data_IF_589632912673
#
_entry.id   IF_589632912673
#
_cell.length_a   1.000
_cell.length_b   1.000
_cell.length_c   1.000
_cell.angle_alpha   90.00
_cell.angle_beta   90.00
_cell.angle_gamma   90.00
#
_symmetry.space_group_name_H-M   'P 1'
#
loop_
_entity.id
_entity.type
_entity.pdbx_description
1 polymer ?
#
# COMPACT_ATOMS: atom_id res chain seq x y z
N UNK A 1 20.44 -15.26 -0.07
CA UNK A 1 20.62 -14.60 0.99
C UNK A 1 20.20 -12.94 0.70
N UNK A 2 19.42 -12.36 1.10
CA UNK A 2 19.33 -11.32 1.26
C UNK A 2 20.23 -10.14 0.83
N UNK A 3 19.60 -9.30 -0.89
CA UNK A 3 21.02 -8.67 -1.29
C UNK A 3 21.25 -7.25 0.01
N UNK A 4 22.78 -6.90 -0.34
CA UNK A 4 22.69 -5.89 0.65
C UNK A 4 21.67 -4.58 0.94
N UNK A 5 21.62 -3.73 1.75
CA UNK A 5 20.42 -2.56 1.61
C UNK A 5 21.20 -1.41 0.68
N UNK A 6 20.58 -0.55 0.24
CA UNK A 6 20.92 0.33 -0.29
C UNK A 6 21.06 1.50 0.91
N UNK A 7 23.02 1.67 0.35
CA UNK A 7 23.46 2.98 1.26
C UNK A 7 23.20 4.00 0.95
N UNK A 8 22.26 4.52 0.49
CA UNK A 8 21.54 5.91 0.16
C UNK A 8 21.56 6.54 1.08
N UNK A 9 22.34 7.99 1.43
CA UNK A 9 22.38 8.73 2.32
C UNK A 9 20.95 8.95 2.73
N UNK A 10 19.68 9.30 1.54
CA UNK A 10 18.62 9.59 1.80
C UNK A 10 17.36 8.75 3.11
N UNK A 11 17.95 7.41 2.68
CA UNK A 11 16.95 6.74 3.40
C UNK A 11 17.62 6.58 5.12
N UNK A 12 19.05 7.09 5.27
CA UNK A 12 19.64 7.07 6.28
C UNK A 12 18.37 7.09 7.94
N UNK A 13 17.94 7.75 7.24
CA UNK A 13 17.04 8.72 8.91
C UNK A 13 16.23 7.90 8.78
N UNK A 14 15.21 6.97 7.76
CA UNK A 14 14.19 6.44 8.01
C UNK A 14 14.31 5.22 8.94
N UNK A 15 13.44 4.43 9.80
CA UNK A 15 13.25 3.11 10.59
C UNK A 15 13.48 1.94 10.39
N UNK A 16 13.36 1.63 8.95
CA UNK A 16 13.44 0.90 8.16
C UNK A 16 14.43 1.17 6.54
N UNK A 17 15.64 1.85 6.70
CA UNK A 17 16.35 2.17 5.52
C UNK A 17 16.34 0.68 4.52
N UNK A 18 16.01 0.07 4.93
CA UNK A 18 16.03 -1.39 4.03
C UNK A 18 15.34 -1.93 3.43
N UNK A 19 14.11 -1.29 3.46
CA UNK A 19 13.08 -1.13 2.59
C UNK A 19 12.54 -0.63 1.44
N UNK A 20 13.59 0.59 1.12
CA UNK A 20 13.46 1.07 -0.08
C UNK A 20 14.65 0.75 -0.99
N UNK A 21 15.03 1.03 -1.89
CA UNK A 21 15.85 1.14 -2.73
C UNK A 21 15.93 2.44 -3.58
N UNK A 22 17.15 3.08 -4.01
CA UNK A 22 17.18 4.07 -5.39
C UNK A 22 16.99 4.01 -6.86
N UNK A 23 17.21 4.30 -7.45
CA UNK A 23 17.34 4.06 -8.75
C UNK A 23 18.58 4.10 -9.29
N UNK A 24 19.28 4.43 -8.91
CA UNK A 24 21.07 4.31 -8.81
C UNK A 24 21.23 2.70 -8.04
N UNK A 25 20.72 2.47 -7.08
CA UNK A 25 21.00 0.95 -6.70
C UNK A 25 20.49 0.06 -7.50
N UNK A 26 19.75 -0.23 -8.05
CA UNK A 26 18.51 -0.80 -8.95
C UNK A 26 19.66 -1.55 -10.16
N UNK A 27 19.56 0.03 -10.67
CA UNK A 27 20.48 -0.44 -12.07
C UNK A 27 21.58 -0.71 -11.99
N UNK A 28 22.35 -0.41 -10.71
CA UNK A 28 23.70 -1.77 -10.53
C UNK A 28 23.26 -3.34 -10.34
N UNK A 29 22.22 -3.15 -9.42
CA UNK A 29 21.74 -4.75 -9.20
C UNK A 29 20.83 -5.42 -10.23
N UNK A 30 20.57 -4.84 -11.44
CA UNK A 30 19.77 -5.16 -12.61
C UNK A 30 20.38 -6.54 -12.83
N UNK A 31 19.80 -7.63 -12.89
CA UNK A 31 20.30 -9.10 -12.89
C UNK A 31 21.14 -10.03 -12.03
N UNK A 32 21.47 -9.03 -10.55
CA UNK A 32 21.92 -9.61 -9.81
C UNK A 32 21.14 -11.64 -9.14
N UNK A 33 22.46 -11.95 -8.80
CA UNK A 33 21.43 -13.21 -8.54
C UNK A 33 20.54 -12.90 -7.44
N UNK A 34 19.29 -13.39 -7.08
CA UNK A 34 18.22 -13.43 -5.65
C UNK A 34 17.89 -11.48 -6.05
N UNK A 35 18.13 -11.13 -6.45
CA UNK A 35 17.26 -9.84 -7.28
C UNK A 35 16.21 -9.93 -7.88
N UNK A 36 14.77 -9.65 -7.95
CA UNK A 36 13.29 -9.78 -8.58
C UNK A 36 12.83 -8.11 -8.37
N UNK A 37 12.80 -7.80 -9.94
CA UNK A 37 12.32 -7.00 -10.39
C UNK A 37 10.91 -7.06 -10.29
N UNK A 38 9.76 -6.00 -9.70
CA UNK A 38 7.75 -6.44 -10.09
C UNK A 38 7.35 -4.83 -10.51
N UNK A 39 7.03 -4.88 -11.54
CA UNK A 39 6.19 -3.97 -11.61
C UNK A 39 4.56 -4.16 -11.44
N UNK A 40 4.13 -3.23 -10.72
CA UNK A 40 2.50 -3.26 -10.24
C UNK A 40 1.58 -2.06 -10.55
N UNK A 41 1.15 -1.75 -11.25
CA UNK A 41 0.47 -0.65 -11.68
C UNK A 41 -0.72 -0.53 -11.63
N UNK A 42 -1.44 0.39 -11.70
CA UNK A 42 -3.04 0.98 -11.84
C UNK A 42 -3.61 0.94 -13.55
N UNK A 43 -2.62 0.92 -14.58
CA UNK A 43 -3.15 0.56 -15.65
C UNK A 43 -2.23 -0.51 -15.96
N UNK A 44 -3.16 -1.64 -16.02
CA UNK A 44 -2.62 -3.14 -16.28
C UNK A 44 -1.85 -3.03 -17.75
N UNK A 45 -1.93 -2.08 -18.45
CA UNK A 45 -1.15 -2.19 -20.10
C UNK A 45 0.02 -1.36 -19.96
N UNK A 46 0.13 -0.62 -18.45
CA UNK A 46 1.50 0.26 -18.96
C UNK A 46 2.86 -0.78 -18.82
N UNK A 47 3.12 -1.58 -18.18
CA UNK A 47 4.21 -3.08 -18.27
C UNK A 47 4.24 -2.90 -19.97
N UNK A 48 3.13 -3.14 -20.73
CA UNK A 48 3.04 -3.68 -22.07
C UNK A 48 3.83 -2.85 -23.06
N UNK A 49 4.02 -1.04 -23.11
CA UNK A 49 4.41 -0.23 -23.76
C UNK A 49 6.15 0.24 -23.20
N UNK A 50 6.61 -0.56 -21.71
CA UNK A 50 7.84 -0.76 -21.53
C UNK A 50 7.81 -0.71 -20.67
N UNK A 51 8.93 -1.58 -19.87
CA UNK A 51 9.32 -1.92 -17.88
C UNK A 51 10.78 -1.57 -18.15
N UNK A 52 11.46 -1.78 -17.07
CA UNK A 52 12.76 -2.13 -16.06
C UNK A 52 13.17 -3.30 -16.75
N UNK A 53 14.29 -3.52 -17.43
CA UNK A 53 15.10 -4.94 -17.75
C UNK A 53 14.55 -5.91 -17.22
N UNK A 54 14.49 -7.04 -17.11
CA UNK A 54 14.05 -7.90 -15.96
C UNK A 54 12.96 -7.98 -15.65
N UNK A 55 12.53 -6.74 -15.23
CA UNK A 55 11.01 -6.60 -14.48
C UNK A 55 10.01 -7.59 -14.96
N UNK A 56 9.04 -8.32 -13.87
CA UNK A 56 8.08 -9.58 -14.35
C UNK A 56 6.77 -8.22 -13.70
N UNK A 57 5.49 -8.46 -14.82
CA UNK A 57 4.42 -7.71 -14.23
C UNK A 57 3.60 -8.92 -13.63
N UNK A 58 2.96 -7.79 -11.99
CA UNK A 58 2.23 -8.43 -11.27
C UNK A 58 1.19 -7.69 -11.59
N UNK A 59 0.00 -8.27 -11.78
CA UNK A 59 -1.81 -7.73 -11.94
C UNK A 59 -2.35 -7.64 -10.71
N UNK A 60 -2.50 -6.62 -9.75
CA UNK A 60 -3.02 -6.39 -8.74
C UNK A 60 -4.38 -7.59 -8.40
N UNK A 61 -5.06 -7.30 -9.80
CA UNK A 61 -6.36 -7.64 -9.64
C UNK A 61 -6.64 -8.77 -10.39
N UNK A 62 -5.74 -9.75 -11.24
CA UNK A 62 -5.84 -10.46 -11.52
C UNK A 62 -4.70 -12.02 -11.14
N UNK A 63 -3.77 -11.40 -10.75
CA UNK A 63 -2.64 -12.20 -10.26
C UNK A 63 -2.82 -12.47 -8.51
N UNK A 64 -3.59 -11.29 -7.78
CA UNK A 64 -3.73 -11.39 -6.38
C UNK A 64 -4.60 -11.18 -5.86
N UNK A 65 -6.28 -11.38 -6.40
CA UNK A 65 -7.32 -11.25 -5.70
C UNK A 65 -7.79 -12.66 -6.49
N UNK A 66 -8.86 -12.98 -5.72
CA UNK A 66 -9.60 -14.22 -5.95
C UNK A 66 -10.86 -13.74 -7.50
N UNK A 67 -10.95 -14.34 -7.92
CA UNK A 67 -11.87 -14.24 -8.64
C UNK A 67 -13.31 -14.05 -8.78
N UNK A 68 -13.24 -14.99 -7.31
CA UNK A 68 -14.61 -14.73 -7.27
C UNK A 68 -15.19 -13.92 -6.19
N UNK A 69 -14.43 -14.07 -5.05
CA UNK A 69 -14.68 -13.81 -3.41
C UNK A 69 -13.72 -12.12 -3.63
N UNK A 70 -14.76 -10.93 -3.09
CA UNK A 70 -13.97 -10.12 -2.79
C UNK A 70 -12.73 -10.31 -1.48
N UNK A 71 -11.60 -10.98 -1.86
CA UNK A 71 -10.60 -11.37 -0.65
C UNK A 71 -9.50 -11.10 -1.67
N UNK A 72 -8.23 -11.79 -1.09
CA UNK A 72 -6.97 -11.91 -1.93
C UNK A 72 -6.67 -13.51 -2.24
N UNK A 73 -5.83 -13.98 -2.57
CA UNK A 73 -5.64 -15.28 -3.26
C UNK A 73 -4.50 -15.85 -1.47
N UNK A 74 -5.53 -17.62 -1.84
CA UNK A 74 -4.49 -18.05 -0.68
C UNK A 74 -3.10 -18.58 -0.78
N UNK A 75 -2.80 -18.97 -0.06
CA UNK A 75 -1.34 -19.80 0.33
C UNK A 75 -0.49 -20.23 -1.16
N UNK A 76 -1.80 -21.26 -1.94
CA UNK A 76 -1.34 -22.26 -2.61
C UNK A 76 -1.34 -21.49 -3.76
N UNK A 77 -2.00 -20.63 -4.19
CA UNK A 77 -1.91 -19.59 -5.35
C UNK A 77 -1.04 -18.77 -5.53
N UNK A 78 -0.39 -17.85 -4.10
CA UNK A 78 0.72 -17.14 -4.01
C UNK A 78 1.81 -17.76 -4.28
N UNK A 79 2.03 -19.25 -3.84
CA UNK A 79 3.31 -19.61 -4.24
C UNK A 79 3.16 -20.35 -5.64
N UNK A 80 2.02 -20.78 -6.31
CA UNK A 80 2.04 -20.97 -7.95
C UNK A 80 2.50 -19.81 -8.57
N UNK A 81 2.10 -18.67 -8.21
CA UNK A 81 2.51 -17.17 -8.81
C UNK A 81 3.72 -16.89 -8.38
N UNK A 82 4.53 -16.97 -7.32
CA UNK A 82 5.69 -16.71 -7.72
C UNK A 82 6.45 -17.65 -8.30
N UNK A 83 6.01 -18.57 -8.57
CA UNK A 83 7.01 -20.08 -9.15
C UNK A 83 6.49 -19.44 -10.40
N UNK A 84 5.64 -19.19 -10.89
CA UNK A 84 5.43 -18.91 -12.16
C UNK A 84 6.05 -17.49 -12.91
N UNK A 85 6.45 -16.57 -12.01
CA UNK A 85 7.41 -15.28 -11.91
C UNK A 85 8.81 -15.61 -11.93
N UNK A 86 8.60 -16.71 -11.01
CA UNK A 86 10.31 -17.04 -11.03
C UNK A 86 11.30 -16.37 -9.76
N UNK A 87 10.43 -16.25 -8.83
CA UNK A 87 10.62 -15.44 -7.42
C UNK A 87 11.02 -17.13 -6.37
N UNK A 88 11.63 -16.58 -5.81
CA UNK A 88 12.03 -17.72 -4.64
C UNK A 88 11.55 -16.95 -3.56
N UNK A 89 12.15 -17.93 -2.56
CA UNK A 89 11.52 -17.60 -1.26
C UNK A 89 12.60 -16.17 -0.61
N UNK A 90 14.09 -16.33 -0.40
CA UNK A 90 14.99 -15.84 -0.43
C UNK A 90 16.11 -14.56 -0.52
N UNK A 91 14.63 -14.62 -2.14
CA UNK A 91 15.04 -13.18 -3.06
C UNK A 91 14.73 -11.94 -2.20
N UNK A 92 15.34 -11.30 -2.49
CA UNK A 92 15.07 -10.08 -2.55
C UNK A 92 14.34 -9.16 -3.77
N UNK A 93 13.11 -9.15 -3.25
CA UNK A 93 11.66 -8.42 -4.53
C UNK A 93 11.89 -6.72 -4.37
N UNK A 94 12.20 -6.04 -5.77
CA UNK A 94 12.20 -4.48 -5.40
C UNK A 94 10.77 -4.67 -6.40
N UNK A 95 9.51 -4.05 -5.95
CA UNK A 95 8.19 -3.21 -6.16
C UNK A 95 8.69 -2.09 -6.66
N UNK A 96 8.11 -1.64 -7.74
CA UNK A 96 7.88 -0.27 -9.03
C UNK A 96 6.17 -0.32 -9.51
N UNK A 97 5.47 0.60 -9.38
CA UNK A 97 4.76 1.30 -10.38
C UNK A 97 4.72 2.72 -10.37
N UNK A 98 3.50 2.96 -11.41
CA UNK A 98 2.87 4.30 -11.49
C UNK A 98 2.19 4.84 -10.51
N UNK A 99 2.30 6.05 -10.28
CA UNK A 99 1.12 7.07 -9.50
C UNK A 99 1.79 7.27 -8.13
N UNK A 100 3.34 6.96 -8.24
CA UNK A 100 3.94 7.33 -6.84
C UNK A 100 3.59 6.16 -6.12
N UNK A 101 3.83 4.35 -6.85
CA UNK A 101 3.75 3.45 -6.45
C UNK A 101 2.67 2.86 -5.60
N UNK A 102 1.81 3.25 -5.40
CA UNK A 102 0.20 3.25 -5.41
C UNK A 102 0.06 1.47 -5.17
N UNK A 103 0.10 0.73 -6.16
CA UNK A 103 -0.27 -0.41 -6.85
C UNK A 103 1.13 -1.53 -6.38
N UNK A 104 2.60 -0.55 -6.17
CA UNK A 104 3.64 -1.09 -5.58
C UNK A 104 3.61 -1.44 -4.74
N UNK A 105 3.46 -0.67 -3.44
CA UNK A 105 3.03 -0.47 -2.12
C UNK A 105 1.84 -1.67 -1.92
N UNK A 106 0.95 -1.61 -2.66
CA UNK A 106 -0.20 -2.55 -1.89
C UNK A 106 0.30 -4.15 -2.31
N UNK A 107 1.20 -4.36 -3.79
CA UNK A 107 1.39 -5.50 -3.89
C UNK A 107 2.62 -5.74 -2.83
N UNK A 108 3.51 -5.20 -2.24
CA UNK A 108 4.37 -5.09 -1.16
C UNK A 108 3.46 -5.62 0.37
N UNK A 109 2.50 -5.08 0.11
CA UNK A 109 1.30 -5.38 1.64
C UNK A 109 0.93 -6.79 1.56
N UNK A 110 0.46 -7.10 0.31
CA UNK A 110 -0.02 -8.40 0.08
C UNK A 110 1.10 -9.48 -0.14
N UNK A 111 2.26 -9.16 -0.45
CA UNK A 111 3.74 -10.21 -0.08
C UNK A 111 3.64 -10.20 1.49
N UNK A 112 3.96 -9.28 2.02
CA UNK A 112 4.05 -9.10 3.44
C UNK A 112 2.51 -10.06 4.60
N UNK A 113 1.46 -9.85 3.96
CA UNK A 113 0.79 -11.20 4.59
C UNK A 113 0.86 -12.69 4.04
N UNK A 114 1.71 -12.89 3.42
CA UNK A 114 2.47 -14.29 2.79
C UNK A 114 3.97 -14.23 3.64
N UNK A 115 4.24 -13.64 4.11
CA UNK A 115 5.89 -13.40 4.97
C UNK A 115 7.01 -13.47 4.43
N UNK A 116 6.84 -12.83 2.85
CA UNK A 116 7.93 -12.64 2.20
C UNK A 116 8.96 -11.70 2.59
N UNK A 117 10.26 -12.01 3.26
CA UNK A 117 11.28 -11.43 4.34
C UNK A 117 11.75 -10.02 3.33
N UNK A 118 11.96 -10.02 2.52
CA UNK A 118 12.51 -8.68 1.69
C UNK A 118 11.96 -8.81 0.85
N UNK A 119 11.02 -7.60 0.62
CA UNK A 119 10.25 -6.74 -0.16
C UNK A 119 10.67 -5.13 -0.06
N UNK A 120 11.12 -4.38 -1.20
CA UNK A 120 11.48 -3.38 -0.93
C UNK A 120 10.73 -2.78 -2.02
N UNK A 121 10.73 -1.12 -2.17
CA UNK A 121 9.59 -0.03 -3.13
C UNK A 121 10.95 0.34 -3.52
N UNK A 122 10.78 0.48 -5.12
CA UNK A 122 11.63 1.41 -6.09
C UNK A 122 11.35 2.91 -5.65
N UNK A 123 12.17 4.01 -4.42
CA UNK A 123 11.81 5.25 -4.27
C UNK A 123 11.61 5.86 -5.74
N UNK A 124 10.52 6.93 -5.58
CA UNK A 124 10.35 7.27 -6.76
C UNK A 124 9.16 6.62 -7.56
N UNK A 125 9.45 5.27 -8.25
CA UNK A 125 8.63 4.09 -9.04
C UNK A 125 9.01 4.50 -10.38
N UNK A 126 8.05 4.05 -11.23
CA UNK A 126 8.40 3.97 -12.54
C UNK A 126 8.45 5.92 -13.10
N UNK A 127 7.60 6.40 -12.38
CA UNK A 127 8.02 7.59 -12.70
C UNK A 127 9.12 8.44 -12.52
N UNK A 128 10.26 8.15 -11.66
CA UNK A 128 11.19 8.88 -11.51
C UNK A 128 12.72 7.88 -12.20
N UNK A 129 12.34 6.82 -12.73
CA UNK A 129 12.76 5.89 -13.22
C UNK A 129 12.89 6.12 -14.90
N UNK A 130 11.74 6.85 -15.05
CA UNK A 130 11.52 7.44 -16.70
C UNK A 130 11.86 9.11 -16.77
N UNK A 131 11.95 9.92 -15.76
CA UNK A 131 12.18 11.23 -15.78
C UNK A 131 13.98 11.35 -15.29
N UNK A 132 14.50 10.04 -14.55
CA UNK A 132 15.77 10.26 -15.10
C UNK A 132 16.44 9.74 -16.34
N UNK A 133 15.91 9.18 -17.52
CA UNK A 133 16.13 8.63 -18.50
C UNK A 133 17.11 7.43 -18.60
N UNK A 134 16.17 6.55 -17.46
CA UNK A 134 16.89 5.28 -17.42
C UNK A 134 16.54 4.51 -18.59
N UNK A 135 17.23 2.96 -18.74
CA UNK A 135 16.36 2.00 -19.86
C UNK A 135 15.67 1.64 -19.48
N UNK A 136 14.87 1.25 -21.09
CA UNK A 136 13.67 0.46 -20.17
C UNK A 136 13.44 -0.44 -21.84
N UNK A 137 12.95 -1.26 -21.56
CA UNK A 137 12.55 -2.71 -22.67
C UNK A 137 10.98 -2.89 -22.97
N UNK A 138 10.72 -3.69 -23.96
CA UNK A 138 9.42 -4.57 -24.01
C UNK A 138 10.01 -6.17 -23.98
N UNK A 139 11.29 -6.52 -23.94
CA UNK A 139 11.19 -7.47 -23.87
C UNK A 139 11.07 -8.54 -22.34
N UNK A 140 9.85 -9.69 -22.51
CA UNK A 140 9.09 -9.82 -21.44
C UNK A 140 10.20 -10.92 -21.23
N UNK A 141 10.86 -10.95 -19.46
CA UNK A 141 11.12 -12.26 -19.01
C UNK A 141 10.81 -13.46 -19.09
N UNK A 142 11.05 -14.85 -19.19
CA UNK A 142 10.72 -15.77 -19.33
C UNK A 142 11.26 -16.76 -18.73
N UNK A 143 11.30 -16.11 -17.14
CA UNK A 143 12.31 -16.99 -16.02
C UNK A 143 11.67 -18.42 -15.74
N UNK A 144 12.41 -19.60 -15.38
CA UNK A 144 12.28 -20.83 -15.05
C UNK A 144 11.28 -20.68 -13.88
N UNK A 145 10.42 -21.61 -13.36
CA UNK A 145 9.59 -21.49 -12.62
C UNK A 145 10.60 -22.04 -11.46
N UNK A 146 10.41 -21.59 -10.35
CA UNK A 146 11.09 -22.06 -8.79
C UNK A 146 10.13 -22.89 -7.70
N UNK A 147 10.64 -23.03 -6.76
CA UNK A 147 9.73 -23.72 -5.91
C UNK A 147 9.88 -22.64 -4.55
N UNK A 148 8.53 -21.99 -4.75
CA UNK A 148 7.97 -21.20 -3.41
C UNK A 148 7.47 -21.76 -2.60
N UNK A 149 7.52 -21.82 -1.47
CA UNK A 149 6.80 -23.06 -0.47
C UNK A 149 5.43 -22.28 -0.08
N UNK A 150 4.48 -22.96 -0.01
CA UNK A 150 2.90 -23.16 0.23
C UNK A 150 2.88 -22.56 2.00
N UNK A 151 2.30 -21.48 1.90
CA UNK A 151 2.74 -20.78 3.23
C UNK A 151 1.10 -20.39 3.95
N UNK A 152 0.35 -20.42 5.05
CA UNK A 152 -0.53 -19.77 5.34
C UNK A 152 -0.73 -18.38 5.73
N UNK A 153 -1.62 -17.31 4.99
CA UNK A 153 -1.54 -16.05 4.75
C UNK A 153 -1.90 -15.83 6.17
N UNK A 154 -1.10 -14.99 6.92
CA UNK A 154 -1.27 -14.03 7.80
C UNK A 154 -1.78 -12.84 7.85
N UNK A 155 -3.48 -12.48 8.22
CA UNK A 155 -3.98 -11.38 8.33
C UNK A 155 -4.31 -10.37 9.52
N UNK A 156 -3.53 -11.24 10.69
CA UNK A 156 -3.60 -11.38 11.62
C UNK A 156 -3.32 -9.84 12.59
N UNK A 157 -2.07 -9.47 11.93
CA UNK A 157 -0.97 -8.53 11.75
C UNK A 157 -1.02 -6.79 11.30
N UNK A 158 -1.74 -7.31 9.63
CA UNK A 158 -1.62 -5.26 9.24
C UNK A 158 -2.18 -5.35 8.52
N UNK A 159 -3.99 -6.18 8.10
CA UNK A 159 -4.65 -6.09 8.08
C UNK A 159 -6.10 -6.05 9.22
N UNK A 160 -7.02 -5.09 8.88
CA UNK A 160 -8.33 -5.22 9.91
C UNK A 160 -9.40 -5.23 8.72
N UNK A 161 -10.30 -6.04 9.86
CA UNK A 161 -12.01 -5.95 9.04
C UNK A 161 -12.63 -4.77 9.55
N UNK A 162 -13.76 -5.01 8.70
CA UNK A 162 -14.83 -4.05 9.16
C UNK A 162 -15.34 -3.75 11.10
N UNK A 163 -15.35 -5.52 11.41
CA UNK A 163 -15.34 -5.28 12.68
C UNK A 163 -14.47 -5.05 13.64
N UNK A 164 -13.54 -4.99 13.04
CA UNK A 164 -12.37 -4.45 13.66
C UNK A 164 -12.33 -3.02 13.72
N UNK A 165 -12.40 -2.56 12.92
CA UNK A 165 -12.72 -1.09 12.43
C UNK A 165 -14.11 -0.54 13.34
N UNK A 166 -14.99 -1.49 13.81
CA UNK A 166 -15.95 -0.80 14.68
C UNK A 166 -15.55 -0.85 16.37
N UNK A 167 -14.59 -1.80 16.67
CA UNK A 167 -14.28 -1.69 17.74
C UNK A 167 -13.25 -0.96 17.78
N UNK A 168 -12.35 -0.06 16.86
CA UNK A 168 -11.16 0.83 17.04
C UNK A 168 -11.79 2.71 16.78
N UNK A 169 -12.77 2.36 16.92
CA UNK A 169 -14.07 3.59 17.21
C UNK A 169 -13.52 4.39 18.30
N UNK A 170 -12.72 5.57 18.75
CA UNK A 170 -12.07 6.25 19.69
C UNK A 170 -11.38 5.65 20.63
N UNK A 171 -10.47 3.95 19.78
CA UNK A 171 -9.41 3.84 20.68
C UNK A 171 -7.99 3.76 20.12
N UNK A 172 -8.26 4.54 18.99
CA UNK A 172 -6.58 5.12 18.21
C UNK A 172 -7.13 5.19 17.09
N UNK A 173 -5.94 6.17 16.31
CA UNK A 173 -5.97 7.06 15.07
C UNK A 173 -6.33 6.28 14.32
N UNK A 174 -7.70 6.46 13.01
CA UNK A 174 -7.97 5.84 12.01
C UNK A 174 -8.10 7.12 10.90
N UNK A 175 -7.32 6.51 9.92
CA UNK A 175 -6.95 7.82 8.70
C UNK A 175 -7.24 7.23 7.92
N UNK A 176 -8.13 8.24 7.12
CA UNK A 176 -8.94 8.77 5.67
C UNK A 176 -7.69 8.90 4.69
N UNK A 177 -7.45 8.20 3.55
CA UNK A 177 -6.20 8.78 3.25
C UNK A 177 -6.71 9.58 1.60
N UNK A 178 -8.16 9.53 1.56
CA UNK A 178 -8.96 9.91 0.43
C UNK A 178 -8.35 11.49 0.10
N UNK A 179 -8.81 11.88 -0.83
CA UNK A 179 -9.59 13.40 -1.25
C UNK A 179 -10.38 13.72 -0.19
N UNK A 180 -10.08 15.24 -0.18
CA UNK A 180 -10.71 16.28 1.09
C UNK A 180 -12.17 16.14 0.58
N UNK A 181 -12.59 16.01 -1.06
CA UNK A 181 -14.18 15.57 -1.43
C UNK A 181 -14.80 14.60 -0.97
N UNK A 182 -13.87 13.28 -1.05
CA UNK A 182 -14.25 11.97 -0.98
C UNK A 182 -14.74 11.79 0.81
N UNK A 183 -13.57 12.50 1.73
CA UNK A 183 -13.92 12.94 2.81
C UNK A 183 -15.10 13.65 3.54
N UNK A 184 -15.22 14.34 2.97
CA UNK A 184 -16.66 15.38 3.36
C UNK A 184 -17.99 14.65 2.60
N UNK A 185 -18.12 13.67 2.22
CA UNK A 185 -18.71 13.32 1.31
C UNK A 185 -19.56 14.29 0.60
N UNK A 186 -18.88 15.51 -0.30
CA UNK A 186 -18.99 15.74 -1.19
C UNK A 186 -19.16 15.33 -2.66
N UNK A 187 -18.31 13.87 -2.69
CA UNK A 187 -17.94 12.95 -3.71
C UNK A 187 -17.88 11.36 -2.90
N UNK A 188 -18.39 10.47 -3.69
CA UNK A 188 -18.00 9.05 -3.25
C UNK A 188 -17.43 8.61 -4.08
N UNK A 189 -16.64 9.27 -5.03
CA UNK A 189 -14.91 8.51 -5.38
C UNK A 189 -14.22 9.93 -6.05
N UNK A 190 -13.00 9.54 -5.71
CA UNK A 190 -11.68 10.65 -6.52
C UNK A 190 -12.26 11.69 -7.81
N UNK A 191 -11.91 12.72 -7.58
CA UNK A 191 -11.88 13.28 -8.90
C UNK A 191 -11.48 13.31 -10.29
N UNK A 192 -12.51 12.84 -11.31
CA UNK A 192 -12.20 12.69 -12.65
C UNK A 192 -12.31 11.04 -12.99
N UNK A 193 -12.94 10.53 -12.19
CA UNK A 193 -13.61 8.85 -11.98
C UNK A 193 -14.50 8.47 -12.27
N UNK A 194 -15.43 7.36 -12.72
CA UNK A 194 -16.67 6.85 -13.26
C UNK A 194 -17.25 7.05 -11.50
N UNK A 195 -18.37 7.82 -11.51
CA UNK A 195 -19.80 7.68 -10.45
C UNK A 195 -20.10 6.25 -9.95
N UNK A 196 -18.84 5.52 -9.21
CA UNK A 196 -19.48 4.27 -9.14
C UNK A 196 -18.22 3.23 -7.68
N UNK A 197 -19.12 3.08 -7.08
CA UNK A 197 -18.61 2.73 -5.44
C UNK A 197 -19.16 2.58 -3.99
N UNK A 198 -19.84 3.73 -4.10
CA UNK A 198 -20.55 3.54 -2.46
C UNK A 198 -22.03 4.62 -2.41
N UNK A 199 -22.98 3.57 -2.21
CA UNK A 199 -24.31 4.29 -1.87
C UNK A 199 -24.51 5.54 -0.74
N UNK A 200 -23.57 5.66 -0.22
CA UNK A 200 -23.37 6.58 0.69
C UNK A 200 -21.82 7.71 0.72
N UNK A 201 -22.03 8.48 0.79
CA UNK A 201 -20.66 9.47 0.87
C UNK A 201 -20.34 10.52 2.16
N UNK A 202 -18.69 10.18 2.55
CA UNK A 202 -18.71 10.76 4.36
C UNK A 202 -17.52 9.85 4.39
N UNK A 203 -16.85 9.90 5.44
CA UNK A 203 -15.92 9.16 6.58
C UNK A 203 -16.28 8.45 7.81
N UNK A 204 -15.59 7.74 8.05
CA UNK A 204 -15.93 6.64 9.12
C UNK A 204 -15.94 7.81 10.23
N UNK A 205 -16.56 7.72 11.60
CA UNK A 205 -16.84 8.52 12.56
C UNK A 205 -14.93 8.30 13.35
N UNK A 206 -14.87 9.79 14.08
CA UNK A 206 -13.38 10.02 14.48
C UNK A 206 -12.47 9.72 13.70
N UNK A 207 -12.57 9.47 12.10
CA UNK A 207 -11.51 8.89 10.96
C UNK A 207 -10.85 10.50 10.93
N UNK A 208 -9.45 10.74 10.62
CA UNK A 208 -8.88 12.10 10.21
C UNK A 208 -8.25 12.29 9.10
N UNK A 209 -8.74 12.85 8.64
CA UNK A 209 -8.11 12.99 7.05
C UNK A 209 -7.12 13.76 6.68
N UNK A 210 -5.84 12.69 6.52
CA UNK A 210 -4.75 13.03 5.91
C UNK A 210 -4.36 12.28 4.83
N UNK A 211 -4.43 12.89 3.10
CA UNK A 211 -4.57 12.53 2.13
C UNK A 211 -3.44 12.20 1.94
N UNK A 212 -2.83 10.68 1.23
CA UNK A 212 -2.27 10.03 0.97
C UNK A 212 -0.68 10.57 0.30
N UNK A 213 -1.40 11.77 -0.53
CA UNK A 213 -0.36 12.25 -1.30
C UNK A 213 0.68 13.20 -0.89
N UNK A 214 0.19 13.74 0.67
CA UNK A 214 0.89 14.68 1.36
C UNK A 214 2.43 13.71 1.77
N UNK A 215 2.40 12.39 1.88
CA UNK A 215 3.63 11.50 2.22
C UNK A 215 5.03 11.45 1.16
N UNK A 216 4.09 11.82 -0.56
CA UNK A 216 4.77 11.97 -1.48
C UNK A 216 5.39 13.58 -1.98
N UNK A 217 6.71 13.25 -2.54
CA UNK A 217 7.12 14.45 -2.98
C UNK A 217 6.96 15.04 -4.54
N UNK A 218 7.09 15.65 -5.66
CA UNK A 218 6.48 16.20 -6.09
C UNK A 218 6.92 14.96 -7.73
N UNK A 219 8.24 14.78 -7.42
CA UNK A 219 8.70 13.92 -8.26
C UNK A 219 8.36 11.97 -7.58
N UNK A 220 7.64 11.60 -7.24
CA UNK A 220 7.16 10.39 -6.55
C UNK A 220 7.69 9.80 -6.06
N UNK A 221 8.88 10.46 -5.09
CA UNK A 221 9.58 9.98 -4.19
C UNK A 221 8.60 9.90 -2.44
N UNK A 222 9.26 9.26 -2.01
CA UNK A 222 8.56 9.59 -0.47
C UNK A 222 9.75 11.28 0.25
N UNK A 223 8.76 11.78 1.09
CA UNK A 223 9.38 12.54 1.91
C UNK A 223 10.26 12.26 2.61
N UNK A 224 11.19 13.33 2.85
CA UNK A 224 12.18 12.86 4.22
C UNK A 224 11.53 12.68 5.53
N UNK A 225 12.22 11.92 6.48
CA UNK A 225 11.54 11.51 7.77
C UNK A 225 11.27 12.52 8.48
N UNK A 226 12.09 13.86 8.50
CA UNK A 226 10.91 14.74 9.71
C UNK A 226 10.05 15.64 9.15
N UNK A 227 9.93 15.84 7.40
CA UNK A 227 8.45 15.73 6.87
C UNK A 227 7.30 15.23 7.28
N UNK A 228 7.67 13.80 7.27
CA UNK A 228 6.68 12.81 7.32
C UNK A 228 6.74 12.91 8.86
N UNK A 229 6.97 13.11 10.14
CA UNK A 229 7.26 13.21 11.50
C UNK A 229 6.02 14.20 11.58
N UNK A 230 6.38 15.43 10.68
CA UNK A 230 5.49 16.99 10.41
C UNK A 230 3.72 16.42 10.48
N UNK A 231 3.79 15.32 9.49
CA UNK A 231 2.44 15.26 8.63
C UNK A 231 1.62 14.14 9.44
N UNK A 232 2.05 12.97 10.28
CA UNK A 232 1.81 12.73 11.07
C UNK A 232 1.86 13.21 13.01
N UNK A 233 2.31 14.27 13.16
CA UNK A 233 2.65 14.60 14.07
C UNK A 233 1.71 14.48 14.97
N UNK A 234 0.69 14.61 15.23
CA UNK A 234 -0.68 14.44 15.94
C UNK A 234 -1.02 12.84 16.45
N UNK A 235 -0.45 11.49 15.77
CA UNK A 235 -0.34 10.30 16.47
C UNK A 235 1.09 10.54 17.23
N UNK A 236 0.90 9.32 18.51
CA UNK A 236 1.67 8.93 19.19
C UNK A 236 2.53 7.96 18.93
N UNK A 237 3.81 7.39 18.90
CA UNK A 237 4.82 6.06 18.39
C UNK A 237 4.04 5.04 18.58
N UNK A 238 3.25 4.91 19.50
CA UNK A 238 3.18 3.96 20.15
C UNK A 238 1.48 3.08 19.81
N UNK A 239 0.47 4.26 18.84
CA UNK A 239 -0.64 4.08 18.84
C UNK A 239 -1.00 2.74 18.12
N UNK A 240 -1.64 2.48 17.69
CA UNK A 240 -2.69 1.20 16.56
C UNK A 240 -3.37 2.26 16.03
N UNK A 241 -2.53 2.29 14.45
CA UNK A 241 -3.00 3.09 13.30
C UNK A 241 -4.12 1.84 12.35
N UNK A 242 -5.47 2.38 12.07
CA UNK A 242 -6.04 1.91 10.81
C UNK A 242 -5.67 2.73 9.45
N UNK A 243 -5.40 2.43 8.38
CA UNK A 243 -5.51 2.92 7.10
C UNK A 243 -6.40 2.91 6.51
N UNK A 244 -7.25 3.52 6.01
CA UNK A 244 -8.40 3.25 4.39
C UNK A 244 -8.88 4.05 3.30
N UNK A 245 -8.74 3.67 2.66
CA UNK A 245 -8.86 4.68 1.32
C UNK A 245 -10.60 4.39 0.79
N UNK A 246 -10.39 3.92 -0.96
CA UNK A 246 -11.26 3.06 -1.73
C UNK A 246 -11.65 1.87 -1.37
N UNK A 247 -10.40 1.19 -2.09
CA UNK A 247 -10.54 -0.26 -2.54
C UNK A 247 -8.91 -0.60 -1.52
N UNK A 248 -8.44 -0.30 -0.58
CA UNK A 248 -6.98 -0.44 -0.12
C UNK A 248 -5.93 0.31 -0.31
N UNK A 249 -5.95 1.05 -1.79
CA UNK A 249 -4.28 0.95 -3.04
C UNK A 249 -3.91 1.88 -2.36
N UNK A 250 -4.49 2.87 -1.93
CA UNK A 250 -4.11 4.10 -1.83
C UNK A 250 -3.42 4.01 0.03
N UNK A 251 -4.03 3.36 0.85
CA UNK A 251 -4.13 3.11 2.47
C UNK A 251 -2.94 2.19 2.70
N UNK A 252 -2.19 1.23 1.67
CA UNK A 252 -1.09 0.93 1.57
C UNK A 252 0.13 1.45 1.78
N UNK A 253 -0.08 2.54 0.51
CA UNK A 253 1.61 3.53 0.70
C UNK A 253 1.09 3.90 2.00
N UNK A 254 -0.04 4.23 2.42
CA UNK A 254 0.06 5.13 4.17
C UNK A 254 1.06 4.17 5.42
N UNK A 255 0.26 2.72 4.83
CA UNK A 255 0.55 1.70 5.66
C UNK A 255 2.14 1.54 5.97
N UNK A 256 2.97 1.73 4.34
CA UNK A 256 3.94 1.43 4.04
C UNK A 256 4.82 2.84 5.10
N UNK A 257 4.57 4.39 5.13
CA UNK A 257 5.21 5.03 5.42
C UNK A 257 5.05 4.65 6.83
N UNK A 258 4.26 4.73 7.78
CA UNK A 258 3.87 4.68 9.18
C UNK A 258 5.13 3.29 9.70
N UNK A 259 4.46 2.16 8.96
CA UNK A 259 5.34 0.56 9.17
C UNK A 259 6.73 1.18 9.30
N UNK A 260 7.33 0.95 8.06
CA UNK A 260 8.60 1.08 7.46
C UNK A 260 9.24 2.93 7.48
N UNK A 261 8.98 3.94 7.12
CA UNK A 261 9.38 4.93 7.00
C UNK A 261 9.94 5.53 8.56
N UNK A 262 8.71 5.62 9.06
CA UNK A 262 8.52 5.78 10.71
C UNK A 262 8.80 4.97 11.63
N UNK A 263 7.77 4.10 11.57
CA UNK A 263 8.45 2.78 12.48
C UNK A 263 7.30 2.22 13.53
N UNK A 264 6.40 2.70 12.75
CA UNK A 264 5.09 2.34 14.16
C UNK A 264 4.90 0.95 14.15
N UNK A 265 4.97 0.49 15.62
CA UNK A 265 4.69 -1.04 16.14
C UNK A 265 3.37 -1.50 15.21
N UNK A 266 2.01 -1.04 15.31
CA UNK A 266 0.84 -1.48 14.98
C UNK A 266 0.18 -0.42 13.93
N UNK A 267 -0.01 -1.27 12.83
CA UNK A 267 -0.86 -0.21 11.70
C UNK A 267 -1.23 -1.48 11.01
N UNK A 268 -2.51 -1.59 10.58
CA UNK A 268 -3.36 -1.58 10.26
C UNK A 268 -4.18 -1.59 8.43
N UNK A 269 -4.28 -2.35 7.74
CA UNK A 269 -4.85 -1.73 6.36
C UNK A 269 -6.12 -2.21 6.28
N UNK A 270 -7.20 -1.29 6.42
CA UNK A 270 -8.78 -1.81 6.17
C UNK A 270 -9.04 -1.81 4.46
N UNK A 271 -8.72 -2.37 4.17
CA UNK A 271 -8.65 -2.79 2.35
C UNK A 271 -10.20 -3.19 2.14
N UNK A 272 -11.68 -3.56 2.55
CA UNK A 272 -12.61 -3.66 2.92
C UNK A 272 -12.68 -1.78 2.37
N UNK A 273 -12.02 -0.64 3.45
CA UNK A 273 -12.22 0.40 2.96
C UNK A 273 -13.73 0.90 2.81
N UNK A 274 -13.98 2.33 1.89
CA UNK A 274 -15.29 3.07 1.80
C UNK A 274 -15.90 2.46 0.76
N UNK A 275 -15.62 1.45 0.18
CA UNK A 275 -16.41 0.93 -1.24
C UNK A 275 -17.13 -0.39 -0.11
N UNK A 276 -16.43 -0.97 0.75
CA UNK A 276 -17.29 -1.90 1.75
C UNK A 276 -18.09 -0.81 2.90
N UNK A 277 -17.81 0.18 3.41
CA UNK A 277 -18.08 0.52 4.52
C UNK A 277 -19.41 1.63 3.68
N UNK A 278 -19.31 2.29 2.62
CA UNK A 278 -20.03 3.19 2.22
C UNK A 278 -21.55 2.57 1.78
N UNK A 279 -21.50 1.08 1.46
CA UNK A 279 -22.39 0.15 1.13
C UNK A 279 -23.04 -0.87 2.19
N UNK A 280 -22.22 -0.90 3.53
CA UNK A 280 -23.60 -1.25 4.71
C UNK A 280 -24.23 -0.88 5.23
N UNK A 281 -25.34 -1.65 5.91
CA UNK A 281 -26.61 -1.28 6.05
C UNK A 281 -26.20 -1.25 7.66
N UNK A 282 -26.37 -0.03 7.86
CA UNK A 282 -26.89 0.59 9.19
C UNK A 282 -25.15 1.05 9.93
N UNK A 283 -24.26 0.99 8.98
CA UNK A 283 -22.81 1.40 9.96
C UNK A 283 -22.43 3.13 10.09
N UNK A 284 -22.05 3.75 10.77
CA UNK A 284 -22.08 5.13 11.05
C UNK A 284 -21.16 5.64 10.03
N UNK A 285 -21.49 6.66 10.00
CA UNK A 285 -21.20 7.69 8.50
C UNK A 285 -21.50 9.46 9.52
N UNK A 286 -20.26 10.21 8.83
CA UNK A 286 -19.68 11.05 9.11
C UNK A 286 -19.72 12.02 8.17
N UNK A 287 -20.34 13.21 7.67
CA UNK A 287 -20.36 14.21 6.61
C UNK A 287 -19.22 15.44 7.17
N UNK A 288 -18.91 16.00 6.09
CA UNK A 288 -18.05 17.37 6.60
C UNK A 288 -16.58 17.26 6.54
N UNK A 289 -16.14 18.40 7.46
CA UNK A 289 -14.59 18.43 7.58
C UNK A 289 -14.18 18.02 9.16
N UNK A 290 -15.28 17.97 9.91
CA UNK A 290 -15.19 17.00 11.40
C UNK A 290 -14.65 15.76 11.54
N UNK A 291 -13.74 15.36 11.91
CA UNK A 291 -14.04 14.06 12.25
C UNK A 291 -15.10 13.54 12.89
N UNK A 292 -16.07 14.00 13.60
CA UNK A 292 -17.11 13.41 14.54
C UNK A 292 -16.55 12.50 15.60
N UNK A 293 -17.33 12.26 16.57
CA UNK A 293 -17.17 11.33 17.92
C UNK A 293 -18.23 10.14 17.68
N UNK A 294 -17.58 8.94 18.40
CA UNK A 294 -18.18 7.51 18.70
C UNK A 294 -19.70 7.89 18.54
N UNK A 295 -20.68 6.76 18.21
CA UNK A 295 -21.81 6.94 18.27
C UNK A 295 -22.13 6.14 19.46
N UNK A 296 -22.89 6.84 20.04
CA UNK A 296 -23.64 6.72 20.93
C UNK A 296 -22.82 7.10 22.49
N UNK A 297 -21.38 7.79 22.42
CA UNK A 297 -20.99 8.90 23.36
C UNK A 297 -21.37 9.94 23.72
N UNK A 298 -22.19 10.76 23.04
CA UNK A 298 -23.38 11.54 23.26
C UNK A 298 -24.62 11.48 24.57
N UNK A 299 -24.91 10.17 24.56
CA UNK A 299 -26.14 10.11 25.22
C UNK A 299 -25.64 9.60 26.70
N UNK A 300 -24.59 9.16 26.80
CA UNK A 300 -24.27 9.00 28.14
C UNK A 300 -23.52 10.16 28.98
N UNK A 301 -23.01 11.17 27.88
CA UNK A 301 -22.98 12.61 28.91
C UNK A 301 -23.94 13.50 29.07
N UNK A 302 -24.99 12.74 28.92
CA UNK A 302 -26.45 13.70 29.08
C UNK A 302 -27.56 12.87 30.55
N UNK A 303 -26.89 11.98 30.65
CA UNK A 303 -27.40 10.98 31.81
C UNK A 303 -26.70 11.33 32.75
#
# INVERSE_FOLDING_TARGET
>A
MPVAPDPNPAFAAYTHPERLVSTEWLSVNLGAPGVKVVESDEDVLLYDIGHIPGAVKIDWHLDLNDPVTRDYIDGAAFADLMSRKGIERDDTVVIYGDKSNWWAAYALWVFTLFGHQDVRLLDGGRDAWLSENRDTTLDVPTPAPTQYPVVARDDSTIRAFRDDVLAHLGNGPLVDVRSPQEYTGERTHMPDYPEEGALRGGHIPTAVSIPWARAAAADGRFRTRPELEEIYADFSRDDDVVAYCRIGERSSHTWFVLTHLLGYPSVRNYDGSWTEWGNVVRVPIVKGDEPGIVPGAAEEAAS
#
